data_IF_431860298604
#
_entry.id   IF_431860298604
#
_cell.length_a   1.000
_cell.length_b   1.000
_cell.length_c   1.000
_cell.angle_alpha   90.00
_cell.angle_beta   90.00
_cell.angle_gamma   90.00
#
_symmetry.space_group_name_H-M   'P 1'
#
loop_
_entity.id
_entity.type
_entity.pdbx_description
1 polymer ?
#
# COMPACT_ATOMS: atom_id res chain seq x y z
N UNK A 1 29.03 76.72 29.42
CA UNK A 1 28.06 76.31 30.43
C UNK A 1 26.29 76.15 29.73
N UNK A 2 25.75 75.23 29.88
CA UNK A 2 24.75 74.46 29.39
C UNK A 2 24.57 73.42 29.00
N UNK A 3 24.53 72.19 29.99
CA UNK A 3 23.98 70.92 30.27
C UNK A 3 22.37 71.13 29.51
N UNK A 4 22.54 70.13 28.78
CA UNK A 4 21.15 69.56 28.38
C UNK A 4 20.60 68.11 28.18
N UNK A 5 21.17 67.16 29.61
CA UNK A 5 19.81 66.50 29.75
C UNK A 5 19.97 65.06 28.74
N UNK A 6 20.09 64.03 28.58
CA UNK A 6 19.97 62.79 27.80
C UNK A 6 18.70 62.55 28.44
N UNK A 7 17.79 62.32 27.09
CA UNK A 7 16.74 62.02 26.93
C UNK A 7 16.88 60.36 26.54
N UNK A 8 16.33 59.86 27.89
CA UNK A 8 15.79 57.80 27.41
C UNK A 8 14.76 58.33 26.44
N UNK A 9 15.21 57.57 25.04
CA UNK A 9 14.20 57.41 24.03
C UNK A 9 13.88 55.86 24.21
N UNK A 10 12.99 55.12 24.24
CA UNK A 10 12.59 53.49 24.46
C UNK A 10 12.79 52.94 23.27
N UNK A 11 13.51 51.93 23.54
CA UNK A 11 13.67 50.83 22.46
C UNK A 11 12.69 50.24 21.80
N UNK A 12 12.58 50.69 20.40
CA UNK A 12 11.73 50.18 19.59
C UNK A 12 11.47 48.60 19.66
N UNK A 13 10.47 48.29 20.29
CA UNK A 13 10.57 46.51 19.48
C UNK A 13 10.23 46.62 17.98
N UNK A 14 11.27 46.42 17.68
CA UNK A 14 11.23 46.57 15.82
C UNK A 14 11.50 44.68 15.59
N UNK A 15 9.81 44.03 15.59
CA UNK A 15 9.66 42.77 15.01
C UNK A 15 10.77 42.44 13.70
N UNK A 16 10.91 41.07 14.30
CA UNK A 16 12.20 40.53 13.39
C UNK A 16 10.89 39.82 11.90
N UNK A 17 11.19 40.18 11.08
CA UNK A 17 10.32 40.24 9.44
C UNK A 17 9.63 38.95 10.02
N UNK A 18 8.54 38.81 9.70
CA UNK A 18 7.47 37.31 9.81
C UNK A 18 7.84 36.67 8.37
N UNK A 19 8.36 37.00 7.45
CA UNK A 19 9.15 36.45 6.18
C UNK A 19 10.34 35.64 6.72
N UNK A 20 10.67 35.57 7.45
CA UNK A 20 11.58 34.31 8.24
C UNK A 20 11.02 33.10 8.93
N UNK A 21 9.87 32.97 9.49
CA UNK A 21 9.30 31.97 9.98
C UNK A 21 8.19 31.46 9.35
N UNK A 22 7.81 31.96 8.13
CA UNK A 22 7.06 31.50 6.70
C UNK A 22 7.83 30.42 6.04
N UNK A 23 9.35 30.88 5.98
CA UNK A 23 10.51 29.95 5.54
C UNK A 23 10.35 28.66 6.08
N UNK A 24 10.34 28.87 6.85
CA UNK A 24 10.93 27.22 7.90
C UNK A 24 9.89 26.49 8.32
N UNK A 25 8.64 27.16 7.94
CA UNK A 25 7.97 25.67 7.64
C UNK A 25 7.32 25.69 6.74
N UNK A 26 7.92 26.06 5.30
CA UNK A 26 7.48 25.27 3.85
C UNK A 26 8.77 24.28 3.75
N UNK A 27 9.79 23.98 4.66
CA UNK A 27 10.69 23.27 4.33
C UNK A 27 10.88 22.00 4.83
N UNK A 28 10.03 21.41 5.57
CA UNK A 28 9.45 20.29 6.00
C UNK A 28 8.21 18.85 5.37
N UNK A 29 8.07 19.38 4.38
CA UNK A 29 6.93 19.26 3.92
C UNK A 29 6.91 18.69 2.58
N UNK A 30 7.64 18.05 2.02
CA UNK A 30 7.99 17.18 0.69
C UNK A 30 9.14 16.00 0.51
N UNK A 31 8.32 15.37 1.27
CA UNK A 31 8.20 13.63 1.00
C UNK A 31 7.90 13.09 1.76
N UNK A 32 6.75 13.02 2.14
CA UNK A 32 5.60 11.90 2.20
C UNK A 32 5.38 11.37 1.14
N UNK A 33 6.41 10.44 0.26
CA UNK A 33 5.95 9.70 -0.79
C UNK A 33 4.82 8.77 -1.19
N UNK A 34 4.24 10.40 -1.92
CA UNK A 34 2.31 9.94 -2.19
C UNK A 34 2.50 9.31 -3.41
N UNK A 35 1.47 8.07 -3.26
CA UNK A 35 1.65 7.29 -4.73
C UNK A 35 1.09 7.75 -5.75
N UNK A 36 1.22 7.61 -6.58
CA UNK A 36 0.87 7.84 -8.11
C UNK A 36 -0.57 7.84 -8.50
N UNK A 37 -1.46 8.01 -9.38
CA UNK A 37 -2.56 7.52 -9.56
C UNK A 37 -2.38 6.38 -10.30
N UNK A 38 -1.34 6.01 -11.14
CA UNK A 38 -1.33 4.71 -11.59
C UNK A 38 -1.07 3.59 -10.34
N UNK A 39 -0.21 4.26 -9.44
CA UNK A 39 0.17 2.98 -8.35
C UNK A 39 -1.54 2.62 -7.36
N UNK A 40 -2.24 3.69 -7.27
CA UNK A 40 -3.67 3.51 -6.85
C UNK A 40 -4.50 2.64 -7.47
N UNK A 41 -4.47 2.77 -8.93
CA UNK A 41 -5.45 1.59 -9.82
C UNK A 41 -5.10 0.52 -10.04
N UNK A 42 -3.73 0.28 -10.21
CA UNK A 42 -3.04 -0.93 -9.67
C UNK A 42 -3.32 -1.95 -8.55
N UNK A 43 -3.06 -0.68 -7.31
CA UNK A 43 -3.96 -1.69 -6.21
C UNK A 43 -5.10 -1.86 -6.39
N UNK A 44 -5.95 -1.20 -6.49
CA UNK A 44 -7.01 -1.25 -6.70
C UNK A 44 -7.52 -2.60 -7.12
N UNK A 45 -6.99 -3.05 -8.77
CA UNK A 45 -6.92 -3.88 -9.38
C UNK A 45 -6.60 -5.42 -8.85
N UNK A 46 -5.18 -4.96 -8.28
CA UNK A 46 -4.89 -6.18 -7.07
C UNK A 46 -5.51 -6.76 -6.21
N UNK A 47 -6.67 -5.96 -5.31
CA UNK A 47 -7.07 -5.88 -4.15
C UNK A 47 -8.32 -6.96 -5.00
N UNK A 48 -9.08 -6.35 -5.79
CA UNK A 48 -9.94 -7.16 -6.71
C UNK A 48 -9.94 -8.69 -7.29
N UNK A 49 -8.13 -8.66 -7.59
CA UNK A 49 -7.80 -10.04 -8.16
C UNK A 49 -7.45 -10.69 -7.04
N UNK A 50 -7.17 -10.60 -5.84
CA UNK A 50 -6.99 -11.26 -4.48
C UNK A 50 -8.67 -11.46 -3.97
N UNK A 51 -9.70 -10.43 -3.90
CA UNK A 51 -10.77 -10.98 -3.26
C UNK A 51 -11.08 -12.57 -3.43
N UNK A 52 -11.51 -13.37 -4.62
CA UNK A 52 -11.58 -14.67 -4.59
C UNK A 52 -10.62 -15.52 -3.78
N UNK A 53 -9.31 -14.77 -3.59
CA UNK A 53 -8.10 -15.96 -3.11
C UNK A 53 -8.47 -15.90 -1.38
N UNK A 54 -8.80 -14.58 -0.78
CA UNK A 54 -9.03 -14.25 0.51
C UNK A 54 -10.28 -14.86 0.99
N UNK A 55 -11.35 -15.43 -0.04
CA UNK A 55 -13.15 -15.98 0.21
C UNK A 55 -12.57 -17.35 0.28
N UNK A 56 -11.50 -18.23 -0.64
CA UNK A 56 -11.30 -19.27 -1.01
C UNK A 56 -10.26 -20.02 0.22
N UNK A 57 -10.03 -18.85 1.18
CA UNK A 57 -8.87 -19.06 2.28
C UNK A 57 -9.48 -19.14 3.49
N UNK A 58 -10.35 -17.93 4.15
CA UNK A 58 -11.23 -18.01 4.52
C UNK A 58 -12.30 -19.04 4.94
N UNK A 59 -12.83 -19.85 3.77
CA UNK A 59 -13.69 -21.22 3.69
C UNK A 59 -12.80 -22.20 4.35
N UNK A 60 -11.54 -22.11 4.01
CA UNK A 60 -10.31 -23.63 4.08
C UNK A 60 -10.05 -23.46 5.67
N UNK A 61 -10.25 -22.18 6.10
CA UNK A 61 -9.87 -22.44 7.50
C UNK A 61 -10.86 -21.94 8.90
N UNK A 62 -12.38 -22.96 8.01
CA UNK A 62 -13.24 -23.07 8.86
C UNK A 62 -12.72 -24.05 9.63
N UNK A 63 -12.77 -25.16 8.98
CA UNK A 63 -12.36 -26.38 9.35
C UNK A 63 -11.06 -26.86 10.00
N UNK A 64 -10.62 -27.42 10.81
CA UNK A 64 -8.92 -28.01 10.43
C UNK A 64 -8.76 -28.64 9.61
N UNK A 65 -9.61 -29.34 9.18
CA UNK A 65 -9.24 -31.00 7.65
C UNK A 65 -10.34 -30.35 6.88
N UNK A 66 -10.72 -29.50 5.90
CA UNK A 66 -11.44 -29.62 4.80
C UNK A 66 -11.68 -30.65 4.22
N UNK A 67 -12.78 -30.83 3.65
CA UNK A 67 -12.67 -31.99 2.93
C UNK A 67 -12.59 -31.83 1.77
N UNK A 68 -12.31 -33.18 0.51
CA UNK A 68 -11.92 -32.98 -0.87
C UNK A 68 -13.02 -32.82 -1.54
N UNK A 69 -14.36 -32.65 -1.04
CA UNK A 69 -15.60 -32.09 -1.68
C UNK A 69 -15.60 -30.36 -1.38
N UNK A 70 -14.96 -30.04 -0.36
CA UNK A 70 -14.83 -28.69 -0.72
C UNK A 70 -13.70 -28.04 -1.48
N UNK A 71 -12.36 -28.83 -1.33
CA UNK A 71 -10.77 -28.41 -1.80
C UNK A 71 -11.37 -28.32 -3.37
N UNK A 72 -11.63 -29.48 -3.63
CA UNK A 72 -11.51 -29.93 -5.50
C UNK A 72 -12.28 -28.69 -6.14
N UNK A 73 -13.32 -28.20 -5.92
CA UNK A 73 -13.81 -27.55 -6.76
C UNK A 73 -13.32 -25.73 -6.36
N UNK A 74 -12.87 -25.49 -5.15
CA UNK A 74 -12.85 -24.19 -4.82
C UNK A 74 -11.40 -24.38 -5.45
N UNK A 75 -10.29 -25.38 -5.79
CA UNK A 75 -8.94 -25.20 -6.55
C UNK A 75 -9.23 -24.77 -7.94
N UNK A 76 -10.28 -25.27 -8.61
CA UNK A 76 -10.76 -25.65 -9.73
C UNK A 76 -11.33 -23.88 -10.26
N UNK A 77 -12.11 -23.48 -9.14
CA UNK A 77 -12.64 -22.09 -9.26
C UNK A 77 -11.45 -20.76 -9.05
N UNK A 78 -10.61 -21.14 -8.31
CA UNK A 78 -9.30 -20.23 -7.97
C UNK A 78 -8.43 -20.45 -9.60
N UNK A 79 -7.97 -21.77 -9.82
CA UNK A 79 -7.20 -21.91 -10.85
C UNK A 79 -8.15 -21.07 -12.54
N UNK A 80 -9.19 -21.11 -12.29
CA UNK A 80 -10.06 -20.48 -13.37
C UNK A 80 -10.11 -19.07 -13.64
N UNK A 81 -10.09 -17.82 -12.37
CA UNK A 81 -9.71 -16.96 -12.24
C UNK A 81 -8.56 -16.64 -12.01
N UNK A 82 -7.44 -17.10 -12.05
CA UNK A 82 -6.17 -17.00 -12.01
C UNK A 82 -5.30 -16.83 -13.32
N UNK A 83 -6.33 -17.88 -14.18
CA UNK A 83 -6.43 -17.27 -16.08
C UNK A 83 -6.12 -16.39 -16.20
N UNK A 84 -4.66 -15.71 -17.15
CA UNK A 84 -5.51 -14.49 -17.54
C UNK A 84 -5.99 -14.25 -19.17
N UNK A 85 -6.56 -12.99 -19.12
CA UNK A 85 -7.37 -12.50 -20.09
C UNK A 85 -7.35 -11.43 -20.86
N UNK A 86 -7.90 -11.23 -22.14
CA UNK A 86 -7.32 -10.04 -22.59
C UNK A 86 -7.48 -8.62 -21.96
N UNK A 87 -8.62 -8.71 -21.12
CA UNK A 87 -9.01 -7.71 -20.32
C UNK A 87 -8.71 -7.05 -19.18
N UNK A 88 -7.06 -8.07 -18.95
CA UNK A 88 -6.53 -7.90 -18.02
C UNK A 88 -5.30 -6.55 -17.96
N UNK A 89 -4.74 -5.88 -17.03
CA UNK A 89 -4.36 -5.25 -16.56
C UNK A 89 -2.76 -5.62 -17.16
N UNK A 90 -1.95 -4.57 -17.39
CA UNK A 90 -0.35 -5.75 -17.60
C UNK A 90 -0.22 -6.80 -16.49
N UNK A 91 -0.24 -5.90 -15.36
CA UNK A 91 0.19 -6.07 -13.76
C UNK A 91 -0.65 -7.61 -13.44
N UNK A 92 -1.46 -7.47 -14.01
CA UNK A 92 -2.88 -8.50 -13.50
C UNK A 92 -2.67 -9.57 -14.17
N UNK A 93 -2.21 -9.44 -15.19
CA UNK A 93 -1.75 -10.41 -16.35
C UNK A 93 -0.78 -11.12 -16.49
N UNK A 94 0.38 -10.44 -15.54
CA UNK A 94 1.62 -11.34 -14.69
C UNK A 94 1.25 -11.57 -13.66
N UNK A 95 0.71 -11.05 -12.63
CA UNK A 95 0.48 -11.74 -11.51
C UNK A 95 -0.45 -12.71 -11.69
N UNK A 96 -1.52 -12.92 -12.26
CA UNK A 96 -2.21 -14.26 -12.81
C UNK A 96 -1.51 -15.20 -13.55
N UNK A 97 -0.41 -14.89 -14.40
CA UNK A 97 0.48 -16.37 -15.14
C UNK A 97 1.90 -16.35 -13.95
N UNK A 98 2.09 -15.85 -12.74
CA UNK A 98 3.08 -16.55 -12.01
C UNK A 98 2.49 -17.04 -11.19
N UNK A 99 0.79 -16.89 -10.63
CA UNK A 99 0.29 -17.66 -9.54
C UNK A 99 -0.24 -19.26 -10.48
N UNK A 100 -0.70 -18.83 -11.56
CA UNK A 100 -1.14 -20.38 -12.38
C UNK A 100 -0.03 -21.07 -12.36
N UNK A 101 1.35 -20.99 -12.20
CA UNK A 101 2.79 -21.46 -12.91
C UNK A 101 2.46 -22.53 -12.38
N UNK A 102 2.28 -24.17 -12.72
CA UNK A 102 2.59 -25.12 -12.38
C UNK A 102 3.84 -25.65 -11.29
N UNK A 103 4.65 -24.96 -10.32
CA UNK A 103 5.61 -25.09 -9.57
C UNK A 103 5.56 -24.35 -7.77
N UNK A 104 3.93 -23.94 -7.54
CA UNK A 104 3.89 -23.44 -6.54
C UNK A 104 2.80 -24.96 -5.61
N UNK A 105 3.19 -25.84 -6.44
CA UNK A 105 2.38 -26.88 -5.85
C UNK A 105 3.28 -28.47 -5.36
N UNK A 106 4.59 -28.44 -4.64
CA UNK A 106 5.32 -29.14 -4.47
C UNK A 106 4.66 -29.59 -3.00
N UNK A 107 3.60 -30.73 -3.40
CA UNK A 107 2.68 -31.18 -2.01
C UNK A 107 3.67 -31.45 -0.86
N UNK A 108 3.66 -31.36 0.40
CA UNK A 108 4.70 -31.69 1.40
C UNK A 108 4.74 -33.45 1.28
N UNK A 109 6.04 -33.57 0.86
CA UNK A 109 6.10 -35.35 1.66
C UNK A 109 5.36 -36.02 2.33
N UNK A 110 4.37 -36.40 2.23
CA UNK A 110 3.72 -36.63 3.24
C UNK A 110 4.73 -37.79 4.54
N UNK A 111 5.31 -37.89 5.14
CA UNK A 111 6.44 -38.52 5.87
C UNK A 111 6.00 -39.68 6.02
N UNK A 112 6.13 -41.36 4.91
CA UNK A 112 5.93 -42.59 4.98
C UNK A 112 5.98 -42.84 6.44
N UNK A 113 5.34 -42.94 7.27
CA UNK A 113 5.40 -44.31 8.16
C UNK A 113 5.77 -43.73 9.80
#
# INVERSE_FOLDING_TARGET
MGLNKTQTVQAPLAVLPLQQQQKDLRKGGTDVGTLSESDIANMEDIVQLMSPVKMATTVMCVEEYPTLSVIAPLRAKLLKHLQPCEDDSTLVAEIKRVMASPHATKAPEMLST
#
